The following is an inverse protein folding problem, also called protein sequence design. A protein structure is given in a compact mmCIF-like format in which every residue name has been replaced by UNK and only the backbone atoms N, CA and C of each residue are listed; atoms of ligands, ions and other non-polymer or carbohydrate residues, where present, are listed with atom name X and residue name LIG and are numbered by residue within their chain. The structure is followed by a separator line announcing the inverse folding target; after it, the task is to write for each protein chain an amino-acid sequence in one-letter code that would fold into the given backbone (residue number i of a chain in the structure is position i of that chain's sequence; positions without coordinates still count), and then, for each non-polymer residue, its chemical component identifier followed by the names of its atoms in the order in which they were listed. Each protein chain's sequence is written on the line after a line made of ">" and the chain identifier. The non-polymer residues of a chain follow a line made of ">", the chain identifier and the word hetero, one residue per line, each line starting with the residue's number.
data_IF_300507009870
#
_entry.id   IF_300507009870
#
_cell.length_a   1.000
_cell.length_b   1.000
_cell.length_c   1.000
_cell.angle_alpha   90.00
_cell.angle_beta   90.00
_cell.angle_gamma   90.00
#
_symmetry.space_group_name_H-M   'P 1'
#
loop_
_entity.id
_entity.type
_entity.pdbx_description
1 polymer ?
#
# COMPACT_ATOMS: atom_id res chain seq x y z
N UNK A 1 -38.00 3.24 -6.84
CA UNK A 1 -37.11 2.22 -8.04
C UNK A 1 -36.84 0.73 -6.86
N UNK A 2 -37.64 -0.52 -7.01
CA UNK A 2 -36.35 -1.36 -6.39
C UNK A 2 -35.32 -1.67 -6.81
N UNK A 3 -34.29 -1.89 -6.16
CA UNK A 3 -33.03 -2.13 -6.31
C UNK A 3 -32.96 -3.66 -7.50
N UNK A 4 -32.86 -3.94 -8.71
CA UNK A 4 -32.27 -5.43 -9.00
C UNK A 4 -30.88 -6.08 -8.14
N UNK A 5 -30.77 -6.52 -7.10
CA UNK A 5 -29.69 -6.63 -6.53
C UNK A 5 -29.89 -8.82 -5.98
N UNK A 6 -29.52 -9.45 -6.16
CA UNK A 6 -29.48 -10.98 -6.00
C UNK A 6 -29.48 -11.15 -4.39
N UNK A 7 -30.18 -11.75 -3.59
CA UNK A 7 -29.36 -12.45 -2.26
C UNK A 7 -28.33 -12.53 -1.91
N UNK A 8 -27.29 -11.63 -0.57
CA UNK A 8 -26.42 -11.91 -0.44
C UNK A 8 -25.93 -13.46 -0.03
N UNK A 9 -26.85 -14.26 0.44
CA UNK A 9 -25.99 -15.42 0.49
C UNK A 9 -26.13 -16.23 -0.44
N UNK A 10 -27.04 -16.06 -1.91
CA UNK A 10 -26.18 -16.43 -3.10
C UNK A 10 -25.08 -16.40 -3.70
N UNK A 11 -25.02 -14.53 -3.49
CA UNK A 11 -23.52 -13.69 -3.99
C UNK A 11 -22.35 -14.82 -3.04
N UNK A 12 -22.72 -15.05 -1.73
CA UNK A 12 -21.64 -15.83 -0.71
C UNK A 12 -21.33 -16.99 -1.16
N UNK A 13 -22.65 -17.63 -1.63
CA UNK A 13 -22.33 -19.70 -2.29
C UNK A 13 -21.62 -19.37 -3.56
N UNK A 14 -21.97 -18.04 -4.19
CA UNK A 14 -21.58 -18.29 -5.44
C UNK A 14 -19.56 -17.67 -5.54
N UNK A 15 -19.17 -16.68 -4.71
CA UNK A 15 -17.90 -16.30 -4.56
C UNK A 15 -17.36 -17.57 -3.77
N UNK A 16 -17.47 -18.18 -2.85
CA UNK A 16 -16.74 -19.43 -2.53
C UNK A 16 -16.90 -20.38 -3.23
N UNK A 17 -17.91 -20.81 -3.73
CA UNK A 17 -18.00 -21.93 -5.12
C UNK A 17 -16.79 -21.47 -5.96
N UNK A 18 -16.84 -20.22 -6.68
CA UNK A 18 -15.97 -20.02 -7.61
C UNK A 18 -14.15 -19.53 -7.27
N UNK A 19 -13.62 -19.38 -6.09
CA UNK A 19 -12.66 -19.87 -5.57
C UNK A 19 -12.09 -21.29 -5.29
N UNK A 20 -13.19 -22.04 -5.15
CA UNK A 20 -12.71 -23.31 -5.04
C UNK A 20 -13.40 -24.42 -6.35
N UNK A 21 -14.02 -23.82 -7.09
CA UNK A 21 -14.40 -24.48 -8.25
C UNK A 21 -15.02 -25.50 -8.40
N UNK A 22 -15.88 -25.96 -6.93
CA UNK A 22 -16.48 -27.04 -6.24
C UNK A 22 -17.30 -26.60 -5.55
N UNK A 23 -18.54 -27.14 -5.77
CA UNK A 23 -19.27 -27.11 -5.00
C UNK A 23 -19.89 -27.39 -3.31
N UNK A 24 -19.27 -28.87 -3.45
CA UNK A 24 -18.65 -29.49 -2.34
C UNK A 24 -17.86 -29.08 -1.71
N UNK A 25 -16.37 -28.82 -1.58
CA UNK A 25 -15.66 -27.84 -0.68
C UNK A 25 -16.63 -26.57 -0.01
N UNK A 26 -17.28 -25.83 -1.31
CA UNK A 26 -17.88 -24.65 -0.71
C UNK A 26 -19.00 -24.98 -0.14
N UNK A 27 -19.68 -25.67 0.06
CA UNK A 27 -20.45 -26.42 0.94
C UNK A 27 -20.36 -26.43 2.74
N UNK A 28 -19.06 -27.20 2.64
CA UNK A 28 -18.14 -27.48 3.48
C UNK A 28 -17.61 -26.45 3.96
N UNK A 29 -17.14 -25.48 3.40
CA UNK A 29 -16.76 -24.07 4.11
C UNK A 29 -17.75 -23.30 4.60
N UNK A 30 -19.03 -23.35 4.01
CA UNK A 30 -19.85 -22.68 4.48
C UNK A 30 -21.15 -23.22 5.34
N UNK A 31 -20.84 -24.48 6.05
CA UNK A 31 -21.47 -25.54 7.06
C UNK A 31 -22.83 -25.35 6.63
N UNK A 32 -22.96 -26.10 5.02
CA UNK A 32 -24.35 -26.07 4.46
C UNK A 32 -24.34 -27.53 3.74
N UNK A 33 -25.47 -27.98 2.93
CA UNK A 33 -25.52 -28.96 2.10
C UNK A 33 -24.90 -28.58 0.74
N UNK A 34 -24.57 -30.01 0.06
CA UNK A 34 -24.34 -29.56 -1.55
C UNK A 34 -24.94 -28.86 -2.58
N UNK A 35 -26.49 -29.64 -1.63
CA UNK A 35 -27.76 -29.18 -2.22
C UNK A 35 -27.89 -27.68 -2.14
N UNK A 36 -28.10 -27.23 -0.78
CA UNK A 36 -28.11 -25.65 -0.86
C UNK A 36 -27.49 -24.56 -1.68
N UNK A 37 -25.85 -25.01 -1.57
CA UNK A 37 -25.20 -24.25 -2.48
C UNK A 37 -25.47 -24.44 -3.61
N UNK A 38 -25.72 -25.65 -4.25
CA UNK A 38 -26.09 -25.86 -5.57
C UNK A 38 -27.69 -24.89 -6.16
N UNK A 39 -28.29 -24.93 -5.06
CA UNK A 39 -30.17 -24.14 -5.59
C UNK A 39 -29.90 -22.73 -5.55
N UNK A 40 -28.65 -21.87 -4.75
CA UNK A 40 -28.40 -20.70 -4.55
C UNK A 40 -27.76 -20.12 -5.74
N UNK A 41 -27.19 -20.92 -6.32
CA UNK A 41 -26.25 -21.12 -7.46
C UNK A 41 -27.21 -20.92 -8.59
N UNK A 42 -27.97 -21.94 -8.84
CA UNK A 42 -29.14 -22.29 -9.78
C UNK A 42 -30.25 -20.92 -9.79
N UNK A 43 -30.77 -20.57 -8.37
CA UNK A 43 -31.30 -19.06 -8.19
C UNK A 43 -30.20 -17.85 -8.73
N UNK A 44 -29.20 -17.79 -8.45
CA UNK A 44 -28.63 -16.60 -9.15
C UNK A 44 -28.90 -16.34 -10.76
N UNK A 45 -28.19 -17.82 -11.04
CA UNK A 45 -27.96 -17.86 -12.49
C UNK A 45 -29.53 -17.63 -13.19
N UNK A 46 -30.27 -17.86 -12.65
CA UNK A 46 -31.39 -17.93 -12.70
C UNK A 46 -32.13 -16.32 -12.77
N UNK A 47 -31.73 -15.53 -11.78
CA UNK A 47 -31.87 -14.19 -11.86
C UNK A 47 -31.09 -13.60 -12.73
N UNK A 48 -29.48 -13.63 -12.92
CA UNK A 48 -29.07 -13.06 -13.65
C UNK A 48 -29.52 -13.20 -15.56
N UNK A 49 -29.73 -14.38 -15.51
CA UNK A 49 -30.41 -15.21 -16.61
C UNK A 49 -29.31 -15.57 -17.80
N UNK A 50 -27.95 -15.66 -16.86
CA UNK A 50 -26.77 -16.15 -17.22
C UNK A 50 -26.31 -17.69 -16.53
N UNK A 51 -25.53 -18.11 -17.47
CA UNK A 51 -25.19 -19.58 -16.72
C UNK A 51 -23.23 -18.82 -16.04
N UNK A 52 -23.53 -19.38 -15.02
CA UNK A 52 -22.02 -18.76 -13.88
C UNK A 52 -20.83 -19.62 -14.19
N UNK A 53 -21.55 -21.51 -13.88
CA UNK A 53 -20.76 -22.62 -14.18
C UNK A 53 -20.65 -23.46 -15.24
N UNK A 54 -20.27 -24.21 -15.74
CA UNK A 54 -20.36 -25.16 -16.45
C UNK A 54 -19.70 -26.33 -15.83
N UNK A 55 -20.30 -27.72 -16.27
CA UNK A 55 -20.02 -28.87 -15.69
C UNK A 55 -18.74 -29.31 -16.62
N UNK A 56 -17.78 -30.07 -16.26
CA UNK A 56 -17.21 -30.74 -16.97
C UNK A 56 -17.16 -32.08 -16.24
N UNK A 57 -15.91 -33.33 -16.86
CA UNK A 57 -15.18 -34.41 -16.62
C UNK A 57 -15.33 -34.60 -14.97
N UNK A 58 -14.71 -33.24 -14.72
CA UNK A 58 -13.90 -33.34 -13.04
C UNK A 58 -14.20 -32.46 -12.26
N UNK A 59 -15.88 -31.79 -12.60
CA UNK A 59 -16.30 -31.23 -11.78
C UNK A 59 -16.98 -29.81 -12.53
N UNK A 60 -16.90 -29.16 -11.67
CA UNK A 60 -17.56 -27.80 -12.03
C UNK A 60 -16.62 -26.55 -12.26
N UNK A 61 -16.67 -25.51 -13.10
CA UNK A 61 -15.52 -24.78 -13.76
C UNK A 61 -16.40 -23.25 -14.00
N UNK A 62 -16.04 -22.41 -13.51
CA UNK A 62 -16.66 -20.71 -13.96
C UNK A 62 -16.71 -20.64 -15.70
N UNK A 63 -17.75 -20.08 -16.02
CA UNK A 63 -17.75 -19.62 -17.28
C UNK A 63 -17.04 -18.46 -17.50
N UNK A 64 -16.94 -17.58 -18.39
CA UNK A 64 -16.14 -16.33 -18.74
C UNK A 64 -17.39 -15.11 -17.92
N UNK A 65 -18.32 -15.19 -17.78
CA UNK A 65 -18.97 -14.13 -17.26
C UNK A 65 -18.89 -14.70 -15.65
N UNK A 66 -18.95 -16.13 -15.47
CA UNK A 66 -18.82 -16.29 -14.01
C UNK A 66 -17.19 -15.65 -13.24
N UNK A 67 -16.18 -15.62 -14.45
CA UNK A 67 -15.07 -15.23 -14.00
C UNK A 67 -15.00 -13.74 -13.81
N UNK A 68 -15.71 -12.77 -14.86
CA UNK A 68 -15.85 -11.56 -14.43
C UNK A 68 -16.53 -11.16 -13.08
N UNK A 69 -17.76 -11.77 -13.00
CA UNK A 69 -18.83 -11.45 -12.21
C UNK A 69 -17.91 -12.18 -10.78
N UNK A 70 -17.62 -12.76 -10.70
CA UNK A 70 -16.74 -13.18 -9.55
C UNK A 70 -16.02 -12.28 -9.04
N UNK A 71 -15.22 -12.06 -9.26
CA UNK A 71 -14.10 -10.88 -8.96
C UNK A 71 -14.82 -9.95 -8.53
N UNK A 72 -15.86 -9.12 -8.99
CA UNK A 72 -16.36 -7.53 -9.19
C UNK A 72 -17.25 -8.10 -7.79
N UNK A 73 -17.96 -9.05 -7.60
CA UNK A 73 -18.99 -9.52 -6.22
C UNK A 73 -18.12 -9.70 -4.77
N UNK A 74 -17.11 -10.32 -5.24
CA UNK A 74 -16.10 -10.85 -4.44
C UNK A 74 -15.68 -9.56 -3.45
N UNK A 75 -14.97 -8.50 -4.25
CA UNK A 75 -14.57 -6.71 -3.74
C UNK A 75 -15.96 -6.13 -3.15
N UNK A 76 -17.04 -6.45 -3.47
CA UNK A 76 -18.03 -5.99 -2.93
C UNK A 76 -18.83 -6.78 -1.79
N UNK A 77 -18.26 -7.64 -1.55
CA UNK A 77 -18.84 -8.37 -0.20
C UNK A 77 -17.55 -8.64 0.73
N UNK A 78 -16.26 -7.90 0.50
CA UNK A 78 -15.01 -7.82 1.09
C UNK A 78 -15.44 -6.28 2.03
N UNK A 79 -16.12 -5.69 1.15
CA UNK A 79 -16.62 -4.14 1.72
C UNK A 79 -17.66 -3.54 1.92
N UNK A 80 -18.52 -4.66 1.75
CA UNK A 80 -19.77 -4.56 2.77
C UNK A 80 -19.19 -5.72 4.32
N UNK A 81 -18.34 -6.65 4.16
CA UNK A 81 -17.80 -7.06 5.49
C UNK A 81 -17.04 -6.25 6.08
N UNK A 82 -15.89 -5.83 5.94
CA UNK A 82 -15.23 -4.53 6.48
C UNK A 82 -16.23 -3.11 7.07
N UNK A 83 -17.13 -2.70 6.39
CA UNK A 83 -17.90 -1.72 6.97
C UNK A 83 -19.09 -2.23 8.10
N UNK A 84 -19.12 -3.27 7.82
CA UNK A 84 -19.85 -4.25 8.97
C UNK A 84 -19.06 -4.45 10.10
N UNK A 85 -17.60 -4.91 10.43
CA UNK A 85 -16.60 -5.16 11.34
C UNK A 85 -16.34 -3.53 12.09
N UNK A 86 -16.53 -2.80 11.22
CA UNK A 86 -15.62 -1.65 11.76
C UNK A 86 -17.30 -0.72 12.20
N UNK A 87 -18.24 -1.06 12.04
CA UNK A 87 -19.62 -0.27 12.81
C UNK A 87 -19.67 -1.70 13.99
N UNK A 88 -19.23 -2.47 13.60
CA UNK A 88 -19.54 -3.76 15.15
C UNK A 88 -18.15 -3.27 15.99
N UNK A 89 -17.20 -2.86 15.61
CA UNK A 89 -16.07 -2.50 16.49
C UNK A 89 -16.33 -0.89 17.16
N UNK A 90 -17.29 0.06 16.53
CA UNK A 90 -17.83 1.14 16.88
C UNK A 90 -18.54 1.57 18.38
N UNK A 91 -18.18 0.08 19.59
CA UNK A 91 -18.89 0.36 20.50
C UNK A 91 -18.14 1.60 21.67
N UNK A 92 -18.58 3.09 21.35
CA UNK A 92 -18.41 3.46 22.05
C UNK A 92 -17.85 5.05 21.83
N UNK A 93 -18.17 5.61 20.59
CA UNK A 93 -17.98 7.04 20.81
C UNK A 93 -16.73 7.88 20.00
N UNK A 94 -15.73 6.40 19.89
CA UNK A 94 -14.53 6.89 19.24
C UNK A 94 -14.70 7.88 17.71
N UNK A 95 -13.56 8.12 17.26
CA UNK A 95 -13.05 8.35 16.02
C UNK A 95 -12.54 7.59 15.08
N UNK A 96 -12.94 6.83 14.38
CA UNK A 96 -12.10 6.23 13.32
C UNK A 96 -11.61 6.79 12.18
N UNK A 97 -10.21 6.68 11.64
CA UNK A 97 -9.55 7.25 10.58
C UNK A 97 -9.00 6.28 9.87
N UNK A 98 -9.44 5.99 8.66
CA UNK A 98 -9.29 4.85 7.48
C UNK A 98 -8.14 5.25 6.69
N UNK A 99 -7.18 5.34 6.81
CA UNK A 99 -5.53 5.66 6.53
C UNK A 99 -4.96 4.75 5.46
N UNK A 100 -5.45 5.20 4.26
CA UNK A 100 -4.62 4.62 2.73
C UNK A 100 -2.87 4.71 3.18
N UNK A 101 -2.06 4.32 3.21
CA UNK A 101 -0.38 4.55 3.20
C UNK A 101 1.00 3.74 2.88
N UNK A 102 1.56 4.27 2.07
CA UNK A 102 3.30 3.67 1.77
C UNK A 102 3.63 2.91 2.22
N UNK A 103 3.56 1.25 2.47
CA UNK A 103 4.09 0.64 3.61
C UNK A 103 5.24 1.04 4.63
N UNK A 104 6.39 1.33 3.80
CA UNK A 104 7.53 1.63 4.56
C UNK A 104 7.74 2.82 5.35
N UNK A 105 6.77 3.72 4.60
CA UNK A 105 6.76 5.12 5.46
C UNK A 105 5.24 5.07 6.53
N UNK A 106 4.70 4.54 6.74
CA UNK A 106 3.78 3.63 8.05
C UNK A 106 5.02 3.30 8.77
N UNK A 107 5.49 2.18 8.38
CA UNK A 107 6.26 1.35 9.45
C UNK A 107 7.31 2.07 10.53
N UNK A 108 8.30 3.04 9.25
CA UNK A 108 9.39 3.60 9.57
C UNK A 108 9.67 5.17 10.01
N UNK A 109 8.44 5.42 9.67
CA UNK A 109 8.17 6.83 10.15
C UNK A 109 6.91 7.30 10.74
N UNK A 110 5.50 6.65 10.20
CA UNK A 110 4.49 7.22 10.64
C UNK A 110 4.62 6.99 11.91
N UNK A 111 4.39 4.96 12.56
CA UNK A 111 3.93 4.59 13.79
C UNK A 111 4.63 5.12 15.03
N UNK A 112 6.22 4.61 14.50
CA UNK A 112 6.88 5.29 15.71
C UNK A 112 6.25 6.66 16.48
N UNK A 113 5.55 7.48 15.88
CA UNK A 113 5.24 8.64 16.19
C UNK A 113 3.92 8.90 16.57
N UNK A 114 3.56 7.93 15.93
CA UNK A 114 1.54 8.18 16.50
C UNK A 114 1.28 7.54 17.79
N UNK A 115 2.05 7.06 18.24
CA UNK A 115 1.34 6.93 19.86
C UNK A 115 1.41 8.21 20.65
N UNK A 116 2.45 8.89 20.66
CA UNK A 116 2.10 10.33 21.16
C UNK A 116 0.50 11.01 20.69
N UNK A 117 0.35 10.67 19.46
CA UNK A 117 -1.19 11.36 19.21
C UNK A 117 -1.48 10.59 20.08
N UNK A 118 -2.01 9.22 19.67
CA UNK A 118 -3.17 8.38 20.58
C UNK A 118 -3.09 8.65 22.09
N UNK A 119 -2.33 8.84 22.91
CA UNK A 119 -2.17 9.13 23.76
C UNK A 119 -2.79 10.28 24.30
N UNK A 120 -2.83 11.39 23.37
CA UNK A 120 -3.62 13.09 23.91
C UNK A 120 -4.63 12.66 22.78
N UNK A 121 -5.18 11.77 22.53
CA UNK A 121 -6.54 11.89 21.52
C UNK A 121 -7.31 10.49 22.26
N UNK A 122 -7.60 10.64 23.16
CA UNK A 122 -8.03 9.11 23.82
C UNK A 122 -9.99 9.05 22.94
N UNK A 123 -9.73 7.72 22.45
CA UNK A 123 -10.93 7.02 21.46
C UNK A 123 -10.97 7.61 20.22
N UNK A 124 -9.43 8.19 19.37
CA UNK A 124 -9.41 8.25 18.17
C UNK A 124 -8.62 6.58 17.88
N UNK A 125 -9.18 6.20 17.08
CA UNK A 125 -8.44 4.81 16.20
C UNK A 125 -8.17 5.19 14.75
N UNK A 126 -7.06 4.85 14.65
CA UNK A 126 -6.21 4.66 13.16
C UNK A 126 -6.29 3.15 12.55
N UNK A 127 -6.76 2.92 11.36
CA UNK A 127 -6.37 1.93 10.50
C UNK A 127 -5.67 2.28 9.63
N UNK A 128 -5.06 1.24 9.80
CA UNK A 128 -4.03 1.18 8.04
C UNK A 128 -4.17 0.28 7.04
N UNK A 129 -4.45 0.78 5.91
CA UNK A 129 -4.53 -0.18 4.33
C UNK A 129 -3.33 0.61 3.49
N UNK A 130 -2.07 -0.59 3.15
CA UNK A 130 -1.36 -0.29 2.17
C UNK A 130 -1.96 -0.10 0.69
N UNK A 131 -1.48 1.16 0.49
CA UNK A 131 -1.81 1.72 -1.24
C UNK A 131 0.06 2.15 -1.70
N UNK A 132 0.12 1.74 -2.87
CA UNK A 132 1.23 1.97 -3.30
C UNK A 132 1.05 2.92 -5.07
N UNK A 133 -0.49 3.03 -5.08
CA UNK A 133 -0.60 3.57 -6.11
C UNK A 133 -1.67 4.55 -5.79
N UNK A 134 -2.33 5.95 -6.98
CA UNK A 134 -3.47 6.30 -6.41
C UNK A 134 -4.44 5.61 -6.45
N UNK A 135 -5.54 6.37 -6.14
CA UNK A 135 -6.55 5.68 -6.79
C UNK A 135 -8.09 6.95 -5.79
N UNK A 136 -9.05 6.47 -6.58
CA UNK A 136 -10.11 7.32 -6.31
C UNK A 136 -10.90 7.45 -4.68
N UNK A 137 -11.14 8.35 -3.99
CA UNK A 137 -11.55 8.64 -2.97
C UNK A 137 -13.19 7.98 -2.67
N UNK A 138 -13.91 8.37 -3.93
CA UNK A 138 -15.51 7.84 -3.97
C UNK A 138 -15.74 6.45 -3.85
N UNK A 139 -14.72 5.82 -4.64
CA UNK A 139 -14.65 4.23 -5.01
C UNK A 139 -13.80 3.40 -3.53
N UNK A 140 -13.75 4.16 -3.04
CA UNK A 140 -12.66 3.72 -1.26
C UNK A 140 -13.57 3.93 -0.09
N UNK A 141 -13.68 3.51 0.95
CA UNK A 141 -14.21 3.73 2.30
C UNK A 141 -12.80 4.83 3.24
N UNK A 142 -11.15 5.14 2.35
CA UNK A 142 -10.78 5.86 3.57
C UNK A 142 -10.63 7.45 3.75
N UNK A 143 -10.50 7.62 4.73
CA UNK A 143 -10.45 9.14 5.03
C UNK A 143 -9.32 9.97 4.47
N UNK A 144 -8.17 9.43 4.29
CA UNK A 144 -7.29 9.92 3.99
C UNK A 144 -5.87 8.89 2.98
N UNK A 145 -5.25 9.61 2.77
CA UNK A 145 -3.92 8.68 1.67
C UNK A 145 -2.25 9.31 2.27
N UNK A 146 -1.71 8.48 3.17
CA UNK A 146 -0.45 9.56 2.50
C UNK A 146 0.31 8.93 1.47
N UNK A 147 0.77 9.64 0.26
CA UNK A 147 1.09 9.17 -0.83
C UNK A 147 2.57 9.42 -1.22
N UNK A 148 3.28 9.34 -1.72
CA UNK A 148 4.69 9.83 -2.40
C UNK A 148 4.37 10.18 -3.71
N UNK A 149 4.43 11.08 -4.57
CA UNK A 149 4.12 11.44 -5.68
C UNK A 149 3.87 12.79 -6.18
N UNK A 150 2.70 13.08 -6.83
CA UNK A 150 2.09 14.65 -6.94
C UNK A 150 0.71 15.17 -5.98
N UNK A 151 0.61 16.28 -5.36
CA UNK A 151 -0.67 16.38 -4.52
C UNK A 151 -2.28 16.41 -5.22
N UNK A 152 -2.28 16.64 -6.60
CA UNK A 152 -3.57 16.68 -7.46
C UNK A 152 -4.33 15.89 -7.90
N UNK A 153 -4.72 15.13 -6.78
CA UNK A 153 -6.20 14.11 -7.02
C UNK A 153 -7.37 14.71 -6.97
N UNK A 154 -8.09 14.25 -7.35
CA UNK A 154 -9.61 15.34 -8.30
C UNK A 154 -9.78 15.13 -6.86
N UNK A 155 -10.66 16.34 -6.99
CA UNK A 155 -11.99 16.49 -5.38
C UNK A 155 -11.27 16.14 -4.27
N UNK A 156 -9.53 17.01 -3.96
CA UNK A 156 -8.93 16.46 -2.71
C UNK A 156 -8.76 17.49 -2.50
N UNK A 157 -8.15 17.31 -1.23
CA UNK A 157 -6.72 18.92 -0.34
C UNK A 157 -5.53 17.81 -0.08
N UNK A 158 -4.41 18.44 -0.30
CA UNK A 158 -3.22 18.00 -0.17
C UNK A 158 -2.39 18.91 1.03
N UNK A 159 -2.03 18.33 2.00
CA UNK A 159 -0.76 18.89 3.09
C UNK A 159 -0.08 18.77 2.77
N UNK A 160 1.32 18.88 2.32
CA UNK A 160 2.95 18.10 2.10
C UNK A 160 3.67 18.30 3.21
N UNK A 161 3.74 17.12 3.50
CA UNK A 161 4.70 16.13 4.97
C UNK A 161 6.46 16.26 4.61
N UNK A 162 6.52 15.88 3.30
CA UNK A 162 8.53 15.67 2.87
C UNK A 162 8.50 15.66 1.85
N UNK A 163 10.12 16.11 1.40
CA UNK A 163 10.58 15.78 0.38
C UNK A 163 11.19 14.34 0.03
N UNK A 164 11.56 13.73 -0.96
CA UNK A 164 12.16 11.90 -0.65
C UNK A 164 14.09 12.70 -0.87
N UNK A 165 14.48 12.41 -0.22
CA UNK A 165 16.11 12.86 -0.83
C UNK A 165 16.51 11.12 -0.35
N UNK A 166 16.60 10.29 -1.54
CA UNK A 166 17.27 8.74 -1.67
C UNK A 166 18.98 9.26 -1.37
N UNK A 167 19.49 8.20 -0.66
CA UNK A 167 20.90 8.27 -0.69
C UNK A 167 21.34 6.83 -1.21
N UNK A 168 22.67 6.24 -1.42
CA UNK A 168 23.01 5.17 -2.22
C UNK A 168 23.34 4.29 -0.78
N UNK A 169 22.96 3.32 -0.25
CA UNK A 169 23.12 2.58 0.72
C UNK A 169 23.72 1.12 0.41
N UNK A 170 24.40 0.66 1.20
CA UNK A 170 24.78 -0.67 0.98
C UNK A 170 25.51 -1.66 2.56
N UNK A 171 25.71 -2.90 2.32
CA UNK A 171 26.16 -3.40 3.77
C UNK A 171 27.83 -2.89 3.73
N UNK A 172 27.81 -3.06 4.80
CA UNK A 172 29.56 -2.45 5.29
C UNK A 172 30.57 -3.31 4.34
N UNK A 173 30.18 -4.33 4.12
CA UNK A 173 31.44 -5.80 3.85
C UNK A 173 31.30 -5.05 2.05
N UNK A 174 30.57 -4.38 1.42
CA UNK A 174 30.57 -4.02 0.01
C UNK A 174 31.69 -2.74 -0.23
N UNK A 175 32.21 -1.98 0.84
CA UNK A 175 32.84 -1.27 0.87
C UNK A 175 34.44 -1.02 0.59
N UNK A 176 34.39 -2.67 0.78
CA UNK A 176 35.98 -3.22 1.39
C UNK A 176 37.11 -1.98 1.97
N UNK A 177 36.32 -2.09 3.20
CA UNK A 177 37.45 -1.02 4.09
C UNK A 177 37.26 0.46 3.68
N UNK A 178 36.59 1.29 2.78
CA UNK A 178 36.84 2.46 2.07
C UNK A 178 35.45 2.85 2.74
N UNK A 179 35.33 4.41 3.38
CA UNK A 179 34.74 5.35 3.77
C UNK A 179 33.99 5.62 2.93
N UNK A 180 33.87 5.73 1.61
CA UNK A 180 32.70 6.04 0.76
C UNK A 180 33.45 5.61 -0.91
N UNK A 181 32.50 5.48 -2.16
CA UNK A 181 32.98 4.90 -3.13
C UNK A 181 32.73 6.26 -4.40
N UNK A 182 32.83 6.38 -4.82
CA UNK A 182 32.91 7.40 -6.46
C UNK A 182 31.69 6.88 -6.64
N UNK A 183 30.98 7.81 -7.74
CA UNK A 183 29.49 7.54 -8.56
C UNK A 183 30.05 6.63 -9.40
N UNK A 184 31.51 6.56 -10.04
CA UNK A 184 31.70 6.28 -11.26
C UNK A 184 31.98 4.20 -10.76
N UNK A 185 32.28 4.28 -9.70
CA UNK A 185 33.02 2.68 -9.03
C UNK A 185 31.70 2.36 -8.90
N UNK A 186 30.53 3.21 -8.22
CA UNK A 186 28.93 1.88 -8.43
C UNK A 186 28.68 2.16 -9.35
N UNK A 187 28.58 2.74 -10.39
CA UNK A 187 28.11 2.66 -11.87
C UNK A 187 28.39 1.04 -12.12
N UNK A 188 29.59 0.23 -11.53
CA UNK A 188 29.52 -0.58 -12.57
C UNK A 188 29.55 -1.90 -10.96
N UNK A 189 28.89 -1.23 -10.07
CA UNK A 189 28.35 -2.11 -8.65
C UNK A 189 26.56 -2.76 -8.89
N UNK A 190 26.28 -3.89 -8.51
CA UNK A 190 24.94 -4.39 -8.50
C UNK A 190 24.34 -3.16 -8.40
N UNK A 191 23.82 -2.83 -8.75
CA UNK A 191 22.20 -1.52 -8.62
C UNK A 191 20.58 -2.21 -8.03
N UNK A 192 20.80 -2.30 -6.80
CA UNK A 192 18.86 -2.57 -6.80
C UNK A 192 18.06 -1.49 -7.22
N UNK A 193 16.96 -1.60 -7.62
CA UNK A 193 15.98 -0.85 -8.21
C UNK A 193 14.34 -1.00 -7.58
N UNK A 194 14.38 0.22 -7.31
CA UNK A 194 12.70 0.17 -6.52
C UNK A 194 11.63 0.34 -7.70
N UNK A 195 10.84 -0.54 -7.72
CA UNK A 195 9.78 -0.76 -8.75
C UNK A 195 9.06 0.81 -8.83
N UNK A 196 8.26 1.02 -7.91
CA UNK A 196 7.84 2.35 -7.50
C UNK A 196 8.43 3.76 -7.94
N UNK A 197 9.83 3.39 -8.18
CA UNK A 197 11.15 4.79 -8.48
C UNK A 197 12.01 4.52 -9.90
N UNK A 198 10.88 4.19 -10.62
CA UNK A 198 11.68 2.99 -12.04
C UNK A 198 12.68 4.00 -12.36
N UNK A 199 12.86 5.16 -12.47
CA UNK A 199 14.26 6.30 -13.25
C UNK A 199 15.03 6.55 -11.74
N UNK A 200 14.85 6.54 -10.30
CA UNK A 200 15.71 6.98 -9.66
C UNK A 200 17.05 6.96 -9.64
N UNK A 201 17.97 5.68 -10.24
CA UNK A 201 19.24 5.14 -10.26
C UNK A 201 19.80 6.92 -11.09
N UNK A 202 18.79 6.72 -12.38
CA UNK A 202 18.99 7.39 -13.83
C UNK A 202 19.09 9.02 -13.44
N UNK A 203 18.53 9.38 -12.08
CA UNK A 203 17.68 10.63 -11.49
C UNK A 203 19.25 11.17 -11.20
N UNK A 204 19.49 10.07 -10.06
CA UNK A 204 20.71 9.85 -9.17
C UNK A 204 21.68 10.30 -9.97
N UNK A 205 22.50 9.52 -10.99
CA UNK A 205 23.48 9.66 -11.67
C UNK A 205 23.56 10.73 -12.71
N UNK A 206 22.46 11.57 -13.21
CA UNK A 206 22.32 12.66 -13.95
C UNK A 206 22.74 13.84 -13.24
N UNK A 207 21.69 13.57 -12.11
CA UNK A 207 22.41 14.80 -10.66
C UNK A 207 23.71 14.97 -10.40
N UNK A 208 24.80 13.81 -11.01
CA UNK A 208 26.52 13.94 -10.42
C UNK A 208 26.78 14.33 -12.43
N UNK A 209 26.01 14.79 -12.86
CA UNK A 209 26.48 14.73 -14.62
C UNK A 209 27.15 13.31 -15.05
N UNK A 210 26.21 12.36 -14.56
CA UNK A 210 26.91 11.25 -15.70
C UNK A 210 25.89 10.18 -16.00
N UNK A 211 26.13 9.64 -17.14
CA UNK A 211 25.36 9.25 -17.93
C UNK A 211 25.59 7.42 -17.69
N UNK A 212 24.74 6.55 -17.15
CA UNK A 212 25.18 4.71 -17.00
C UNK A 212 24.31 4.29 -17.57
N UNK A 213 24.58 3.69 -18.44
CA UNK A 213 24.38 2.67 -19.52
C UNK A 213 23.47 1.57 -18.86
N UNK A 214 23.30 1.33 -17.67
CA UNK A 214 23.23 0.17 -16.83
C UNK A 214 22.07 0.58 -15.34
N UNK A 215 21.86 1.74 -15.32
CA UNK A 215 21.39 3.04 -14.71
C UNK A 215 19.87 2.18 -14.06
N UNK A 216 19.17 1.18 -14.87
CA UNK A 216 18.14 1.02 -14.83
C UNK A 216 18.05 -0.85 -14.96
N UNK A 217 19.10 -1.22 -14.53
CA UNK A 217 19.39 -2.95 -14.78
C UNK A 217 18.98 -3.55 -12.84
N UNK A 218 19.04 -4.37 -12.77
CA UNK A 218 19.24 -5.54 -11.83
C UNK A 218 17.89 -5.72 -11.22
N UNK A 219 17.87 -6.39 -9.88
CA UNK A 219 16.68 -6.60 -9.14
C UNK A 219 15.79 -5.72 -8.86
N UNK A 220 14.15 -5.97 -8.71
CA UNK A 220 13.75 -5.08 -8.80
C UNK A 220 12.68 -5.14 -6.90
N UNK A 221 12.35 -4.20 -6.27
CA UNK A 221 11.60 -4.48 -5.33
C UNK A 221 10.58 -3.73 -5.50
N UNK A 222 9.15 -3.64 -4.58
CA UNK A 222 8.30 -3.44 -4.69
C UNK A 222 8.50 -2.16 -3.58
N UNK A 223 8.90 -3.06 -2.22
CA UNK A 223 8.56 -1.47 -0.77
C UNK A 223 10.36 -1.46 -0.50
N UNK A 224 10.54 -0.24 -0.07
CA UNK A 224 11.94 0.80 0.17
C UNK A 224 12.59 -1.26 2.04
N UNK A 225 11.29 -1.04 2.53
CA UNK A 225 12.03 -2.48 3.86
C UNK A 225 12.52 -3.84 2.87
N UNK A 226 11.68 -3.79 1.66
CA UNK A 226 12.90 -5.47 0.65
C UNK A 226 14.02 -4.77 0.54
N UNK A 227 14.09 -3.57 -0.17
CA UNK A 227 15.27 -3.11 -1.14
C UNK A 227 16.37 -2.80 0.44
N UNK A 228 15.62 -2.32 1.41
CA UNK A 228 16.89 -2.40 2.83
C UNK A 228 17.62 -3.18 2.62
N UNK A 229 16.43 -4.55 2.75
CA UNK A 229 16.83 -5.88 3.08
C UNK A 229 17.98 -7.10 2.04
N UNK A 230 17.95 -5.98 0.97
CA UNK A 230 18.24 -6.74 0.09
C UNK A 230 19.84 -6.49 0.30
N UNK A 231 19.78 -5.14 0.39
CA UNK A 231 20.88 -3.86 0.55
C UNK A 231 21.95 -4.56 1.84
N UNK A 232 21.36 -4.99 2.84
CA UNK A 232 22.08 -5.31 4.18
C UNK A 232 22.77 -6.67 3.74
N UNK A 233 22.26 -7.46 3.13
CA UNK A 233 21.96 -8.97 2.81
C UNK A 233 23.65 -8.70 1.54
N UNK A 234 24.25 -7.98 1.19
CA UNK A 234 24.88 -7.72 0.18
C UNK A 234 24.49 -7.43 -0.88
N UNK A 235 23.50 -7.63 -1.63
CA UNK A 235 22.86 -7.89 -3.39
C UNK A 235 23.58 -6.89 -4.21
N UNK A 236 23.53 -5.66 -3.24
CA UNK A 236 23.84 -4.63 -4.32
C UNK A 236 23.98 -3.22 -3.39
N UNK A 237 23.74 -2.13 -4.36
CA UNK A 237 23.97 -0.75 -3.92
C UNK A 237 22.18 -0.22 -4.48
N UNK A 238 21.65 0.37 -3.03
CA UNK A 238 20.35 0.61 -2.85
C UNK A 238 20.11 1.96 -3.08
N UNK A 239 19.12 2.45 -3.33
CA UNK A 239 18.97 3.99 -3.21
C UNK A 239 17.79 4.72 -2.16
N UNK A 240 17.74 4.85 -1.38
CA UNK A 240 16.58 4.65 -0.27
C UNK A 240 16.67 5.83 0.32
N UNK A 241 15.80 6.97 0.94
CA UNK A 241 15.26 8.23 1.72
C UNK A 241 16.04 7.55 3.02
N UNK A 242 17.00 8.50 3.86
CA UNK A 242 17.34 8.10 4.88
C UNK A 242 16.01 8.54 6.15
N UNK A 243 15.23 8.69 5.97
CA UNK A 243 14.27 8.75 7.45
C UNK A 243 13.48 7.04 6.95
N UNK A 244 13.90 6.51 6.10
CA UNK A 244 12.89 5.50 5.82
C UNK A 244 14.24 3.78 6.58
N UNK A 245 15.55 4.58 7.05
CA UNK A 245 16.27 3.77 7.37
C UNK A 245 16.92 4.04 8.35
N UNK A 246 16.87 4.96 9.31
CA UNK A 246 17.32 5.66 10.28
C UNK A 246 18.05 4.30 11.29
N UNK A 247 17.15 3.34 11.49
CA UNK A 247 17.74 2.20 12.42
C UNK A 247 18.69 1.64 11.73
N UNK A 248 19.27 1.28 10.69
CA UNK A 248 19.71 0.35 9.75
C UNK A 248 21.11 0.77 9.28
N UNK A 249 21.35 2.43 9.63
CA UNK A 249 22.45 3.10 9.69
C UNK A 249 22.93 3.40 10.64
N UNK A 250 22.03 3.78 11.86
CA UNK A 250 22.49 3.76 13.42
C UNK A 250 22.78 2.78 13.85
N UNK A 251 23.03 1.12 13.52
CA UNK A 251 23.25 -0.29 14.11
C UNK A 251 24.28 -0.35 12.96
N UNK A 252 24.56 0.47 11.91
CA UNK A 252 25.80 -0.25 10.85
C UNK A 252 25.32 -1.26 10.39
N UNK A 253 24.12 -1.43 10.21
CA UNK A 253 23.50 -2.59 9.03
C UNK A 253 23.54 -2.40 7.70
N UNK A 254 23.53 -1.16 7.74
CA UNK A 254 23.64 -0.41 6.28
C UNK A 254 24.37 1.27 6.51
N UNK A 255 24.99 1.40 5.84
CA UNK A 255 26.32 2.68 5.32
C UNK A 255 25.76 3.28 4.13
N UNK A 256 26.14 4.47 4.35
CA UNK A 256 26.03 5.72 2.77
C UNK A 256 27.18 5.16 2.39
N UNK A 257 26.89 4.02 0.88
CA UNK A 257 27.83 4.48 -0.05
C UNK A 257 28.41 5.40 -0.46
N UNK A 258 28.26 6.28 -0.58
CA UNK A 258 28.54 7.83 -1.47
C UNK A 258 27.35 8.93 -0.81
N UNK A 259 28.06 10.05 0.04
CA UNK A 259 27.44 11.33 0.54
C UNK A 259 27.47 12.08 -0.64
N UNK A 260 26.15 11.41 -1.63
CA UNK A 260 25.48 12.48 -2.39
C UNK A 260 24.31 11.99 -2.71
N UNK A 261 23.59 13.18 -1.97
CA UNK A 261 21.94 12.38 -2.21
C UNK A 261 21.51 13.80 -3.49
N UNK A 262 20.03 12.89 -3.94
CA UNK A 262 19.57 13.63 -5.18
C UNK A 262 17.84 13.77 -4.82
N UNK A 263 17.62 15.50 -4.88
CA UNK A 263 16.07 15.53 -4.43
C UNK A 263 15.27 14.94 -5.13
N UNK A 264 14.42 14.23 -4.94
CA UNK A 264 13.37 13.96 -5.95
C UNK A 264 12.46 15.40 -6.30
N UNK A 265 11.84 15.03 -7.58
CA UNK A 265 10.79 16.09 -7.59
C UNK A 265 9.80 15.97 -7.00
N UNK A 266 10.02 14.49 -6.51
CA UNK A 266 8.02 14.28 -5.98
C UNK A 266 8.29 14.70 -4.46
N UNK A 267 7.04 14.30 -3.79
CA UNK A 267 6.59 14.16 -2.38
C UNK A 267 6.41 13.39 -1.48
N UNK A 268 6.44 13.66 -0.27
CA UNK A 268 5.20 13.06 0.29
C UNK A 268 3.89 13.37 0.76
N UNK A 269 2.71 13.40 0.76
CA UNK A 269 1.61 14.02 0.74
C UNK A 269 0.60 13.42 1.91
N UNK A 270 -0.06 14.06 2.55
CA UNK A 270 -1.06 13.62 3.21
C UNK A 270 -2.24 14.59 2.36
N UNK A 271 -3.07 13.28 1.80
CA UNK A 271 -4.35 13.24 0.69
C UNK A 271 -5.65 13.70 1.50
N UNK A 272 -6.61 14.49 1.21
CA UNK A 272 -7.82 13.97 1.80
C UNK A 272 -9.14 14.08 0.94
N UNK A 273 -10.59 13.56 0.58
CA UNK A 273 -11.12 14.35 0.11
C UNK A 273 -11.54 15.88 1.05
N UNK A 274 -12.26 16.95 0.36
CA UNK A 274 -12.67 18.51 0.65
C UNK A 274 -13.49 18.12 2.10
N UNK A 275 -14.91 17.24 1.84
CA UNK A 275 -15.51 17.38 2.86
C UNK A 275 -15.13 16.69 3.79
N UNK A 276 -14.27 16.02 3.99
CA UNK A 276 -13.84 15.35 5.35
C UNK A 276 -13.27 16.50 5.96
N UNK A 277 -12.40 17.74 5.46
CA UNK A 277 -11.07 18.61 5.77
C UNK A 277 -12.10 19.30 7.54
N UNK A 278 -13.25 18.99 7.58
CA UNK A 278 -14.21 19.82 8.41
C UNK A 278 -14.64 19.38 9.70
N UNK A 279 -14.30 17.76 9.57
CA UNK A 279 -14.17 16.52 10.24
C UNK A 279 -13.69 16.96 11.74
N UNK A 280 -13.83 17.14 13.03
CA UNK A 280 -12.93 17.94 14.10
C UNK A 280 -12.29 16.61 14.31
N UNK A 281 -11.85 15.12 14.42
CA UNK A 281 -11.08 14.30 14.86
C UNK A 281 -10.13 14.61 13.85
N UNK A 282 -10.45 14.36 12.17
CA UNK A 282 -9.48 14.26 11.14
C UNK A 282 -8.63 15.41 11.46
N UNK A 283 -9.19 16.47 11.39
CA UNK A 283 -8.64 17.94 11.87
C UNK A 283 -7.60 17.77 12.74
N UNK A 284 -7.80 17.10 13.52
CA UNK A 284 -6.65 17.09 14.60
C UNK A 284 -5.50 15.98 14.78
N UNK A 285 -5.85 14.88 13.96
CA UNK A 285 -4.96 13.85 13.06
C UNK A 285 -3.96 14.92 11.85
N UNK A 286 -4.98 15.24 10.93
CA UNK A 286 -3.93 16.51 9.89
C UNK A 286 -3.65 17.24 10.81
N UNK A 287 -3.62 17.98 11.50
CA UNK A 287 -2.87 19.34 12.20
C UNK A 287 -1.46 18.21 13.11
N UNK A 288 -2.26 17.70 13.90
CA UNK A 288 -0.73 16.95 14.21
C UNK A 288 0.14 16.45 13.41
N UNK A 289 -0.03 15.62 12.13
CA UNK A 289 0.97 15.10 11.20
C UNK A 289 1.54 16.32 10.30
N UNK A 290 0.95 16.96 9.76
CA UNK A 290 1.35 18.14 9.30
C UNK A 290 2.82 19.04 10.33
N UNK A 291 2.07 19.18 11.56
CA UNK A 291 3.25 19.50 12.16
C UNK A 291 4.49 18.47 12.78
N UNK A 292 3.93 17.23 12.87
CA UNK A 292 5.32 16.37 13.11
C UNK A 292 5.78 15.80 11.88
N UNK A 293 6.01 16.40 11.00
CA UNK A 293 6.49 16.45 9.39
C UNK A 293 7.29 17.67 9.64
N UNK A 294 6.67 18.94 9.90
CA UNK A 294 7.27 20.33 9.86
C UNK A 294 8.75 20.24 10.62
N UNK A 295 8.50 19.33 12.18
CA UNK A 295 9.18 18.89 13.26
C UNK A 295 10.54 17.96 12.70
N UNK A 296 10.14 17.07 11.92
CA UNK A 296 10.80 15.78 11.50
C UNK A 296 11.92 17.36 10.66
N UNK A 297 11.07 18.02 9.14
CA UNK A 297 12.22 18.59 8.49
C UNK A 297 13.26 19.81 8.95
N UNK A 298 12.80 20.85 9.98
CA UNK A 298 13.59 21.30 10.40
C UNK A 298 14.72 20.56 11.41
N UNK A 299 14.51 19.66 12.33
CA UNK A 299 15.45 18.88 12.44
C UNK A 299 16.47 18.10 12.01
N UNK A 300 16.36 17.89 10.63
CA UNK A 300 16.52 17.07 9.57
C UNK A 300 17.43 17.93 8.60
N UNK A 301 17.46 19.29 8.19
CA UNK A 301 17.55 19.68 7.28
C UNK A 301 17.20 19.73 5.96
N UNK A 302 15.76 19.24 5.98
CA UNK A 302 14.82 18.77 5.10
C UNK A 302 14.08 19.61 4.39
#
# INVERSE_FOLDING_TARGET
>A
MRRKIPGTFALVAFTTAARHESFTKAASELSLSQSAVCRQIAGLEDFLRVKLFRRTRQGVRLTEAGILYSRQVAKQLDAVERDTLAIMAHQGGGLTIDLAVVPTFATKWLLPRLGGFLARHAGVQVNFETRTRPFLFDETGFDAAIHFGDAGWPGTQACFLMWEQPVPVCSPGMLASRPAIDPGVMAEMPLLQQSTRPYAWRQWFTAQGMEVARDMSGPRFELFSMLAEAAIQGMGVALIPEMLIEDELASGKLVVACDRSCRSEKAYYLIYPEHKSETLGFQSFRTWLCDEAARYRAASGL
#
